data_IF_351492209908
#
_entry.id   IF_351492209908
#
_cell.length_a   1.000
_cell.length_b   1.000
_cell.length_c   1.000
_cell.angle_alpha   90.00
_cell.angle_beta   90.00
_cell.angle_gamma   90.00
#
_symmetry.space_group_name_H-M   'P 1'
#
loop_
_entity.id
_entity.type
_entity.pdbx_description
1 polymer ?
#
# COMPACT_ATOMS: atom_id res chain seq x y z
N UNK A 1 3.32 -12.25 -14.69
CA UNK A 1 3.00 -10.94 -13.49
C UNK A 1 3.78 -11.22 -12.16
N UNK A 2 4.53 -9.59 -11.87
CA UNK A 2 4.91 -9.52 -11.10
C UNK A 2 4.33 -9.19 -9.76
N UNK A 3 4.78 -10.65 -8.92
CA UNK A 3 3.66 -9.92 -7.34
C UNK A 3 3.94 -9.22 -6.44
N UNK A 4 3.21 -8.53 -5.89
CA UNK A 4 4.12 -7.51 -5.10
C UNK A 4 4.69 -8.41 -3.61
N UNK A 5 6.11 -7.95 -3.56
CA UNK A 5 6.92 -8.43 -2.18
C UNK A 5 6.36 -8.18 -0.80
N UNK A 6 5.89 -8.78 -0.17
CA UNK A 6 5.67 -8.19 1.67
C UNK A 6 7.09 -8.26 2.19
N UNK A 7 6.90 -7.43 2.92
CA UNK A 7 8.12 -7.32 3.75
C UNK A 7 8.14 -6.33 5.03
N UNK A 8 9.24 -6.39 5.89
CA UNK A 8 8.26 -5.69 7.42
C UNK A 8 8.31 -6.48 8.66
N UNK A 9 8.92 -5.86 9.67
CA UNK A 9 8.48 -6.79 11.33
C UNK A 9 7.51 -7.34 11.20
N UNK A 10 6.13 -6.94 10.57
CA UNK A 10 4.62 -7.90 10.58
C UNK A 10 4.61 -9.08 9.91
N UNK A 11 5.63 -9.08 9.05
CA UNK A 11 6.07 -10.48 8.41
C UNK A 11 6.05 -11.77 9.29
N UNK A 12 7.17 -11.53 10.39
CA UNK A 12 7.09 -12.28 11.50
C UNK A 12 5.99 -12.61 12.14
N UNK A 13 5.29 -12.00 12.34
CA UNK A 13 4.08 -12.18 13.43
C UNK A 13 3.08 -12.83 12.59
N UNK A 14 2.82 -12.58 11.31
CA UNK A 14 1.86 -13.35 10.15
C UNK A 14 2.59 -15.17 10.12
N UNK A 15 4.36 -14.91 10.04
CA UNK A 15 4.33 -16.23 9.91
C UNK A 15 4.28 -16.91 10.73
N UNK A 16 3.88 -16.72 12.45
CA UNK A 16 3.95 -17.24 14.04
C UNK A 16 2.26 -17.44 13.68
N UNK A 17 1.60 -17.45 12.94
CA UNK A 17 0.46 -17.85 12.88
C UNK A 17 -0.20 -19.07 12.59
N UNK A 18 -0.76 -19.72 12.88
CA UNK A 18 -1.46 -20.99 11.98
C UNK A 18 -2.66 -20.82 11.18
N UNK A 19 -3.12 -19.53 11.37
CA UNK A 19 -4.24 -19.54 10.42
C UNK A 19 -4.32 -17.83 10.50
N UNK A 20 -4.21 -17.34 8.88
CA UNK A 20 -4.45 -15.72 9.19
C UNK A 20 -5.78 -15.24 10.00
N UNK A 21 -7.03 -16.03 9.94
CA UNK A 21 -8.24 -15.41 10.54
C UNK A 21 -8.24 -15.44 12.30
N UNK A 22 -6.97 -15.88 12.52
CA UNK A 22 -7.04 -15.85 14.04
C UNK A 22 -6.43 -14.35 14.77
N UNK A 23 -6.10 -13.55 13.74
CA UNK A 23 -6.01 -12.04 14.55
C UNK A 23 -6.82 -11.06 13.21
N UNK A 24 -7.28 -10.18 13.91
CA UNK A 24 -8.33 -9.25 13.08
C UNK A 24 -7.34 -8.46 12.63
N UNK A 25 -6.30 -8.19 12.46
CA UNK A 25 -5.37 -7.38 12.27
C UNK A 25 -5.14 -7.76 10.74
N UNK A 26 -4.21 -9.02 10.96
CA UNK A 26 -3.61 -9.85 9.94
C UNK A 26 -4.70 -10.26 8.52
N UNK A 27 -5.96 -10.41 9.26
CA UNK A 27 -7.50 -10.70 8.29
C UNK A 27 -7.64 -9.34 7.32
N UNK A 28 -7.59 -7.80 7.77
CA UNK A 28 -7.34 -6.65 7.46
C UNK A 28 -6.03 -6.72 6.07
N UNK A 29 -4.74 -7.01 6.48
CA UNK A 29 -4.06 -7.14 5.77
C UNK A 29 -3.98 -7.87 4.84
N UNK A 30 -4.39 -8.99 5.04
CA UNK A 30 -4.67 -10.14 4.05
C UNK A 30 -5.75 -9.47 2.95
N UNK A 31 -6.91 -8.93 3.53
CA UNK A 31 -7.83 -8.47 2.55
C UNK A 31 -7.25 -7.05 1.74
N UNK A 32 -5.85 -6.62 2.09
CA UNK A 32 -5.43 -5.56 1.29
C UNK A 32 -4.81 -6.09 0.32
N UNK A 33 -3.94 -6.97 0.46
CA UNK A 33 -3.25 -7.83 -0.56
C UNK A 33 -3.95 -8.36 -1.83
N UNK A 34 -5.34 -8.85 -1.25
CA UNK A 34 -5.95 -9.30 -1.99
C UNK A 34 -6.42 -8.39 -2.74
N UNK A 35 -7.29 -7.19 -2.20
CA UNK A 35 -7.37 -5.78 -3.16
C UNK A 35 -6.59 -5.60 -4.14
N UNK A 36 -5.21 -5.56 -3.59
CA UNK A 36 -3.99 -5.51 -5.26
C UNK A 36 -3.69 -6.23 -6.05
N UNK A 37 -3.62 -8.07 -5.61
CA UNK A 37 -3.76 -8.74 -6.54
C UNK A 37 -5.19 -8.96 -7.43
N UNK A 38 -5.96 -8.64 -7.24
CA UNK A 38 -7.12 -8.67 -8.33
C UNK A 38 -7.41 -7.31 -8.94
N UNK A 39 -7.05 -6.25 -8.76
CA UNK A 39 -6.89 -5.52 -9.62
C UNK A 39 -5.58 -5.67 -10.25
N UNK A 40 -5.69 -5.75 -11.82
CA UNK A 40 -4.11 -5.43 -12.47
C UNK A 40 -3.75 -4.27 -12.58
N UNK A 41 -4.37 -3.02 -12.79
CA UNK A 41 -3.58 -1.49 -12.15
C UNK A 41 -2.19 -1.53 -10.88
N UNK A 42 -3.58 -2.15 -9.83
CA UNK A 42 -2.42 -2.29 -8.93
C UNK A 42 -1.09 -2.79 -8.76
N UNK A 43 -1.50 -4.33 -9.37
CA UNK A 43 -0.45 -5.21 -9.88
C UNK A 43 0.56 -4.89 -10.51
N UNK A 44 0.47 -3.52 -11.42
CA UNK A 44 1.46 -2.87 -12.08
C UNK A 44 1.99 -2.67 -11.80
N UNK A 45 1.25 -1.36 -10.71
CA UNK A 45 1.81 -0.12 -10.00
C UNK A 45 2.75 -0.53 -8.27
N UNK A 46 2.43 -1.42 -7.86
CA UNK A 46 2.82 -1.82 -6.75
C UNK A 46 4.04 -3.34 -6.79
N UNK A 47 4.99 -2.46 -6.23
CA UNK A 47 6.25 -3.92 -5.96
C UNK A 47 6.31 -4.02 -5.08
N UNK A 48 6.37 -3.72 -3.78
CA UNK A 48 6.67 -3.82 -2.34
C UNK A 48 5.32 -3.29 -1.28
N UNK A 49 5.10 -3.88 -0.51
CA UNK A 49 4.46 -3.49 0.21
C UNK A 49 5.54 -3.84 2.45
N UNK A 50 5.88 -3.00 2.54
CA UNK A 50 6.62 -2.82 3.90
C UNK A 50 5.22 -2.68 4.96
N UNK A 51 5.35 -3.51 5.91
CA UNK A 51 4.33 -3.71 7.16
C UNK A 51 5.59 -3.19 8.66
N UNK A 52 5.34 -3.03 9.10
CA UNK A 52 6.15 -2.07 10.13
C UNK A 52 5.69 -3.02 11.22
N UNK A 53 6.60 -3.10 12.32
CA UNK A 53 6.00 -4.01 13.84
C UNK A 53 4.84 -3.08 14.29
N UNK A 54 4.48 -1.90 13.68
CA UNK A 54 3.07 -1.82 14.22
C UNK A 54 1.80 -1.70 13.74
N UNK A 55 1.66 -2.44 12.24
CA UNK A 55 0.81 -2.92 11.65
C UNK A 55 1.20 -1.45 10.54
N UNK A 56 1.86 -0.27 10.63
CA UNK A 56 1.70 0.42 9.82
C UNK A 56 2.50 0.07 8.03
N UNK A 57 1.17 0.54 7.26
CA UNK A 57 1.61 -0.02 5.56
C UNK A 57 2.09 1.03 5.02
N UNK A 58 3.17 1.05 4.36
CA UNK A 58 3.67 1.42 3.50
C UNK A 58 4.30 0.91 1.75
N UNK A 59 3.64 1.53 1.01
CA UNK A 59 3.93 0.84 -0.14
C UNK A 59 4.82 1.44 -1.28
N UNK A 60 5.68 1.01 -2.18
CA UNK A 60 6.44 0.98 -2.74
C UNK A 60 6.02 0.57 -4.36
N UNK A 61 6.18 1.55 -5.36
CA UNK A 61 6.17 1.72 -6.53
C UNK A 61 6.99 0.48 -7.24
N UNK A 62 6.91 -0.36 -8.48
CA UNK A 62 7.43 -1.03 -9.01
C UNK A 62 8.40 -0.09 -10.06
N UNK A 63 8.10 1.55 -10.15
CA UNK A 63 9.03 2.39 -10.84
C UNK A 63 9.24 3.59 -9.85
N UNK A 64 10.25 4.12 -9.70
CA UNK A 64 10.44 5.15 -9.18
C UNK A 64 10.54 4.87 -7.71
N UNK A 65 10.87 5.88 -6.85
CA UNK A 65 11.44 5.52 -5.56
C UNK A 65 10.45 6.42 -4.05
N UNK A 66 9.18 6.21 -4.88
CA UNK A 66 7.94 7.13 -4.31
C UNK A 66 7.76 6.13 -2.89
N UNK A 67 7.73 7.15 -1.54
CA UNK A 67 6.95 6.50 -0.15
C UNK A 67 5.60 6.53 -0.24
N UNK A 68 4.61 5.59 -0.42
CA UNK A 68 3.35 5.74 -0.36
C UNK A 68 3.05 5.52 0.89
N UNK A 69 2.44 6.18 1.70
CA UNK A 69 2.20 5.66 3.43
C UNK A 69 0.94 5.66 3.31
N UNK A 70 0.31 4.41 2.93
CA UNK A 70 -1.04 3.87 3.50
C UNK A 70 -1.61 3.85 4.93
N UNK A 71 -1.02 3.68 5.67
CA UNK A 71 -1.27 3.43 7.20
C UNK A 71 -1.42 1.98 7.49
N UNK A 72 -2.83 1.99 8.72
CA UNK A 72 -3.22 1.08 8.56
C UNK A 72 -4.58 0.42 7.63
N UNK A 73 -4.13 -1.22 7.34
CA UNK A 73 -4.88 -1.79 6.66
C UNK A 73 -6.57 -1.66 6.44
N UNK A 74 -7.24 -0.29 6.37
CA UNK A 74 -8.62 -0.23 6.40
C UNK A 74 -8.57 1.24 5.81
N UNK A 75 -10.22 1.15 5.27
CA UNK A 75 -10.53 2.45 3.80
C UNK A 75 -10.30 1.95 2.96
N UNK A 76 -9.68 0.87 2.74
CA UNK A 76 -9.26 0.35 1.19
C UNK A 76 -9.40 0.97 0.25
N UNK A 77 -10.66 0.83 -0.29
CA UNK A 77 -11.24 1.28 -1.70
C UNK A 77 -10.57 3.27 -1.47
N UNK A 78 -11.31 3.70 -0.63
CA UNK A 78 -11.11 4.93 -0.10
C UNK A 78 -9.48 5.72 -0.36
N UNK A 79 -8.79 4.96 -0.06
CA UNK A 79 -7.55 5.45 0.39
C UNK A 79 -6.87 4.99 -1.30
N UNK A 80 -7.15 3.79 -2.01
CA UNK A 80 -6.45 3.52 -3.25
C UNK A 80 -7.49 4.44 -4.53
N UNK A 81 -8.64 5.13 -3.98
CA UNK A 81 -9.22 6.26 -4.88
C UNK A 81 -8.04 7.36 -4.73
N UNK A 82 -7.77 7.86 -3.79
CA UNK A 82 -6.63 8.64 -3.88
C UNK A 82 -4.98 8.26 -4.38
N UNK A 83 -5.01 7.18 -4.02
CA UNK A 83 -3.58 6.70 -5.06
C UNK A 83 -4.11 6.23 -6.64
N UNK A 84 -5.04 6.73 -6.99
CA UNK A 84 -5.65 6.68 -8.40
C UNK A 84 -5.38 8.29 -8.80
N UNK A 85 -6.13 9.03 -7.70
CA UNK A 85 -5.47 10.45 -8.26
C UNK A 85 -4.44 10.85 -8.55
N UNK A 86 -3.66 10.14 -7.62
CA UNK A 86 -1.70 10.54 -7.96
C UNK A 86 -1.30 10.39 -8.62
N UNK A 87 -1.45 8.49 -9.04
CA UNK A 87 -0.69 7.20 -10.48
C UNK A 87 -1.32 8.23 -12.26
N UNK A 88 -2.75 8.87 -11.75
CA UNK A 88 -3.36 9.20 -13.35
C UNK A 88 -3.81 10.20 -13.60
N UNK A 89 -3.56 11.48 -12.43
CA UNK A 89 -3.34 12.91 -12.61
C UNK A 89 -2.23 13.89 -12.26
N UNK A 90 -2.01 13.33 -10.85
CA UNK A 90 -0.86 14.55 -10.16
C UNK A 90 0.52 13.48 -10.82
N UNK A 91 0.86 12.66 -11.03
CA UNK A 91 2.05 12.39 -11.54
C UNK A 91 2.59 12.37 -12.87
N UNK A 92 1.71 12.06 -13.82
CA UNK A 92 1.77 12.60 -15.09
C UNK A 92 1.74 13.51 -15.33
N UNK A 93 1.35 15.11 -14.45
CA UNK A 93 1.32 16.47 -14.87
C UNK A 93 2.53 16.65 -14.38
N UNK A 94 3.12 16.30 -12.89
CA UNK A 94 4.46 16.80 -12.10
C UNK A 94 5.84 16.32 -12.95
N UNK A 95 5.45 15.13 -13.09
CA UNK A 95 6.72 14.12 -13.17
C UNK A 95 7.01 13.33 -12.22
N UNK A 96 7.57 12.02 -12.31
CA UNK A 96 8.05 11.10 -11.28
C UNK A 96 8.90 11.37 -10.17
N UNK A 97 9.76 12.14 -10.40
CA UNK A 97 10.80 12.45 -8.96
C UNK A 97 10.16 13.95 -8.51
N UNK A 98 8.73 14.37 -8.76
CA UNK A 98 8.23 15.38 -8.11
C UNK A 98 8.27 15.38 -6.47
N UNK A 99 7.40 13.94 -6.29
CA UNK A 99 7.17 13.73 -4.96
C UNK A 99 8.09 12.53 -4.83
N UNK A 100 8.67 12.68 -3.50
CA UNK A 100 9.24 11.62 -2.84
C UNK A 100 8.18 10.80 -1.54
N UNK A 101 7.09 11.62 -1.29
CA UNK A 101 6.55 11.24 -0.03
C UNK A 101 4.91 11.12 -0.86
N UNK A 102 4.09 9.87 -0.86
CA UNK A 102 2.88 10.67 -0.62
C UNK A 102 1.84 9.81 0.36
N UNK A 103 1.38 10.24 1.06
CA UNK A 103 0.66 10.00 2.21
C UNK A 103 -1.34 10.13 2.44
N UNK A 104 -2.02 9.06 2.06
CA UNK A 104 -3.56 8.74 2.14
C UNK A 104 -3.84 8.27 2.54
N UNK A 105 -3.00 8.57 4.52
CA UNK A 105 -4.09 8.03 5.70
C UNK A 105 -5.10 8.82 5.69
N UNK A 106 -4.60 10.01 6.19
CA UNK A 106 -5.60 10.97 6.35
C UNK A 106 -7.12 10.99 5.46
N UNK A 107 -8.37 10.95 6.05
CA UNK A 107 -9.46 10.69 5.33
C UNK A 107 -9.97 11.26 3.90
N UNK A 108 -9.75 12.92 4.17
CA UNK A 108 -10.63 13.38 3.44
C UNK A 108 -9.20 13.73 2.11
N UNK A 109 -7.42 13.75 2.42
CA UNK A 109 -6.59 14.86 1.47
C UNK A 109 -6.00 13.52 1.35
N UNK A 110 -5.26 13.83 -0.15
CA UNK A 110 -3.78 13.38 -0.31
C UNK A 110 -2.46 14.41 -0.10
N UNK A 111 -1.45 14.42 0.70
CA UNK A 111 -0.40 14.83 0.69
C UNK A 111 0.67 14.52 0.08
N UNK A 112 1.00 15.22 -0.49
CA UNK A 112 2.46 14.76 -1.57
C UNK A 112 3.38 15.65 -1.07
N UNK A 113 4.94 15.60 -0.76
CA UNK A 113 5.73 16.19 -0.79
C UNK A 113 6.97 15.63 -1.61
#
# INVERSE_FOLDING_TARGET
ARVPVVTGRYVDKLMGLGQVIEDDYATKVYDLIGFINEHKFWTMQIGQIDISSKGYVVMYPQVGDQRLEFGYAEDIDKKFKKLEIFFKQIMPTKGWNTYERVNVEYKDQIICE
#
